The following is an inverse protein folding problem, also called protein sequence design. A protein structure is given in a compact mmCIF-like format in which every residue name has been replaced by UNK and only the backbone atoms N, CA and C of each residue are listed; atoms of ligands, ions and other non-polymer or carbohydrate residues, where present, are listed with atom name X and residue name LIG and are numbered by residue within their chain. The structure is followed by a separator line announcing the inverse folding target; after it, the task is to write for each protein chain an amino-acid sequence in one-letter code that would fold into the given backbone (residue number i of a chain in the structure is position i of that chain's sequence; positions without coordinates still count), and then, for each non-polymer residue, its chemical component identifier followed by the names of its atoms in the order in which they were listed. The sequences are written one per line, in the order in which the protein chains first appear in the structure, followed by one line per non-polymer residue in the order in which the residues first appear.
data_IF_484172880839
#
_entry.id   IF_484172880839
#
_cell.length_a   1.000
_cell.length_b   1.000
_cell.length_c   1.000
_cell.angle_alpha   90.00
_cell.angle_beta   90.00
_cell.angle_gamma   90.00
#
_symmetry.space_group_name_H-M   'P 1'
#
loop_
_entity.id
_entity.type
_entity.pdbx_description
1 polymer ?
#
# COMPACT_ATOMS: atom_id res chain seq x y z
N UNK A 1 -23.72 -5.51 21.05
CA UNK A 1 -22.35 -5.59 20.94
C UNK A 1 -22.04 -7.09 22.02
N UNK A 2 -21.07 -7.96 21.69
CA UNK A 2 -20.11 -8.95 22.23
C UNK A 2 -18.79 -8.70 22.76
N UNK A 3 -18.27 -9.86 23.72
CA UNK A 3 -16.88 -9.59 23.68
C UNK A 3 -15.59 -10.06 22.96
N UNK A 4 -14.82 -9.02 22.77
CA UNK A 4 -14.11 -9.35 22.10
C UNK A 4 -12.35 -9.21 23.12
N UNK A 5 -10.89 -9.62 22.10
CA UNK A 5 -10.07 -9.69 22.40
C UNK A 5 -9.13 -9.55 21.58
N UNK A 6 -7.90 -8.57 21.86
CA UNK A 6 -6.65 -8.53 20.76
C UNK A 6 -5.42 -8.78 21.95
N UNK A 7 -4.75 -10.10 21.57
CA UNK A 7 -3.61 -10.43 22.22
C UNK A 7 -2.54 -9.97 21.07
N UNK A 8 -1.32 -9.30 21.93
CA UNK A 8 -0.33 -8.78 21.39
C UNK A 8 0.76 -9.27 21.67
N UNK A 9 1.76 -9.11 20.39
CA UNK A 9 3.13 -10.25 20.52
C UNK A 9 3.72 -9.95 21.98
N UNK A 10 3.65 -8.46 22.55
CA UNK A 10 4.17 -7.96 23.50
C UNK A 10 3.69 -9.46 24.98
N UNK A 11 2.56 -9.97 25.21
CA UNK A 11 1.91 -11.01 25.30
C UNK A 11 0.72 -10.34 26.65
N UNK A 12 0.94 -8.82 26.43
CA UNK A 12 -0.68 -8.28 26.91
C UNK A 12 -1.78 -8.53 26.26
N UNK A 13 -3.02 -8.92 26.49
CA UNK A 13 -4.45 -9.06 25.92
C UNK A 13 -5.31 -7.28 26.07
N UNK A 14 -5.44 -7.14 25.46
CA UNK A 14 -6.72 -6.18 25.47
C UNK A 14 -7.82 -6.50 25.50
N UNK A 15 -8.88 -6.12 26.45
CA UNK A 15 -10.04 -6.53 26.15
C UNK A 15 -10.99 -5.02 25.52
N UNK A 16 -12.16 -5.84 24.18
CA UNK A 16 -12.64 -4.96 23.54
C UNK A 16 -14.50 -5.43 23.32
N UNK A 17 -14.42 -4.62 22.34
CA UNK A 17 -16.31 -4.73 21.90
C UNK A 17 -16.14 -5.21 20.27
N UNK A 18 -17.69 -5.94 19.58
CA UNK A 18 -17.45 -6.75 18.74
C UNK A 18 -18.86 -6.16 18.15
N UNK A 19 -19.20 -5.87 17.11
CA UNK A 19 -20.33 -6.12 16.22
C UNK A 19 -19.99 -6.63 15.07
N UNK A 20 -18.97 -6.82 14.66
CA UNK A 20 -17.97 -7.66 13.16
C UNK A 20 -17.73 -8.70 14.06
N UNK A 21 -17.96 -10.16 14.12
CA UNK A 21 -17.83 -10.65 15.30
C UNK A 21 -16.48 -12.27 14.22
N UNK A 22 -15.99 -12.60 14.54
CA UNK A 22 -14.58 -13.09 13.97
C UNK A 22 -13.77 -13.64 14.73
N UNK A 23 -12.71 -14.56 13.80
CA UNK A 23 -11.31 -14.29 14.37
C UNK A 23 -10.08 -14.37 13.65
N UNK A 24 -9.12 -13.52 13.74
CA UNK A 24 -8.04 -13.24 12.65
C UNK A 24 -6.54 -13.05 13.63
N UNK A 25 -6.06 -12.77 12.85
CA UNK A 25 -4.27 -12.40 13.16
C UNK A 25 -3.35 -11.58 11.83
N UNK A 26 -2.44 -10.74 12.24
CA UNK A 26 -1.68 -9.86 11.13
C UNK A 26 -0.79 -9.33 12.12
N UNK A 27 0.04 -8.78 11.31
CA UNK A 27 0.73 -7.53 12.06
C UNK A 27 0.14 -6.54 12.15
N UNK A 28 -0.04 -5.85 13.64
CA UNK A 28 -0.65 -4.60 13.95
C UNK A 28 -0.10 -3.44 13.16
N UNK A 29 -0.80 -2.65 12.83
CA UNK A 29 -0.58 -1.39 11.96
C UNK A 29 -1.24 -0.09 12.51
N UNK A 30 -0.76 1.00 12.49
CA UNK A 30 -1.99 2.37 12.19
C UNK A 30 -2.10 3.17 11.40
N UNK A 31 -3.34 3.70 11.02
CA UNK A 31 -3.17 4.65 10.12
C UNK A 31 -3.57 6.31 11.39
N UNK A 32 -2.92 7.24 10.56
CA UNK A 32 -3.38 9.01 11.46
C UNK A 32 -4.60 9.25 10.05
N UNK A 33 -5.13 8.50 9.36
CA UNK A 33 -5.87 8.98 8.62
C UNK A 33 -7.18 9.75 8.85
N UNK A 34 -8.02 10.66 9.23
CA UNK A 34 -9.54 11.07 9.70
C UNK A 34 -10.48 11.06 9.04
N UNK A 35 -10.36 10.78 7.71
CA UNK A 35 -11.23 10.59 6.75
C UNK A 35 -10.58 9.45 5.93
N UNK A 36 -11.20 8.83 4.95
CA UNK A 36 -11.55 7.65 3.97
C UNK A 36 -10.83 6.38 4.53
N UNK A 37 -11.71 5.98 4.96
CA UNK A 37 -11.87 4.71 5.67
C UNK A 37 -12.29 3.84 4.88
N UNK A 38 -12.74 4.19 3.44
CA UNK A 38 -13.20 3.07 3.21
C UNK A 38 -12.03 2.66 2.04
N UNK A 39 -11.38 3.57 1.54
CA UNK A 39 -10.10 4.06 0.82
C UNK A 39 -8.97 3.11 1.88
N UNK A 40 -9.07 3.38 3.16
CA UNK A 40 -8.09 2.54 3.77
C UNK A 40 -8.10 1.16 3.67
N UNK A 41 -9.64 0.61 4.22
CA UNK A 41 -10.05 -0.82 4.11
C UNK A 41 -10.20 -1.53 3.14
N UNK A 42 -10.09 -0.72 1.74
CA UNK A 42 -10.07 -1.58 0.40
C UNK A 42 -8.60 -1.22 -0.21
N UNK A 43 -7.78 -0.73 0.37
CA UNK A 43 -6.50 -0.46 0.27
C UNK A 43 -5.83 -1.51 -0.04
N UNK A 44 -5.06 -2.54 -0.85
CA UNK A 44 -4.53 -3.86 -1.21
C UNK A 44 -3.40 -3.82 -0.24
N UNK A 45 -2.47 -3.00 0.22
CA UNK A 45 -1.35 -2.62 0.57
C UNK A 45 -1.59 -3.41 2.01
N UNK A 46 -2.55 -3.55 2.73
CA UNK A 46 -3.21 -3.83 3.95
C UNK A 46 -3.38 -4.91 4.37
N UNK A 47 -3.01 -5.88 2.81
CA UNK A 47 -3.21 -7.51 2.97
C UNK A 47 -2.12 -7.69 4.17
N UNK A 48 -2.80 -9.17 5.10
CA UNK A 48 -2.77 -9.39 6.11
C UNK A 48 -1.78 -8.96 7.35
N UNK A 49 -2.15 -7.58 7.14
CA UNK A 49 -2.38 -6.38 8.91
C UNK A 49 -4.04 -6.35 9.66
N UNK A 50 -3.73 -5.92 10.29
CA UNK A 50 -4.56 -5.23 11.27
C UNK A 50 -4.44 -4.26 11.64
N UNK A 51 -5.57 -3.18 10.94
CA UNK A 51 -5.60 -1.88 10.89
C UNK A 51 -6.27 -1.33 12.56
N UNK A 52 -5.56 -0.80 12.79
CA UNK A 52 -6.13 0.58 13.89
C UNK A 52 -5.93 2.00 13.28
N UNK A 53 -7.28 2.24 13.60
CA UNK A 53 -7.57 3.67 13.12
C UNK A 53 -7.42 4.58 14.58
N UNK A 54 -6.29 5.60 14.54
CA UNK A 54 -6.01 6.52 14.90
C UNK A 54 -7.10 7.46 15.50
N UNK A 55 -8.09 7.83 14.49
CA UNK A 55 -8.82 8.44 14.58
C UNK A 55 -10.53 7.97 15.27
N UNK A 56 -11.28 8.56 16.29
CA UNK A 56 -11.98 8.09 17.13
C UNK A 56 -13.38 7.41 16.72
N UNK A 57 -13.88 7.86 15.63
CA UNK A 57 -15.10 7.15 15.38
C UNK A 57 -15.03 7.11 13.90
N UNK A 58 -14.77 5.94 13.31
CA UNK A 58 -15.22 5.82 11.77
C UNK A 58 -16.76 4.96 11.69
N UNK A 59 -16.70 5.36 10.65
CA UNK A 59 -18.23 5.23 9.55
C UNK A 59 -18.88 6.61 9.93
N UNK A 60 -18.65 7.77 10.12
CA UNK A 60 -19.42 8.73 10.21
C UNK A 60 -19.86 9.58 9.46
N UNK A 61 -20.03 9.31 7.68
CA UNK A 61 -20.42 9.59 6.63
C UNK A 61 -20.44 8.00 5.95
N UNK A 62 -21.15 7.20 6.65
CA UNK A 62 -21.55 6.15 5.84
C UNK A 62 -20.63 5.13 4.74
N UNK A 63 -21.14 4.10 4.09
CA UNK A 63 -20.04 3.72 3.22
C UNK A 63 -20.22 3.58 1.66
N UNK A 64 -19.78 4.02 0.68
CA UNK A 64 -19.87 4.37 -0.83
C UNK A 64 -18.73 3.26 -1.10
N UNK A 65 -19.74 2.93 -2.20
CA UNK A 65 -18.22 1.79 -2.88
C UNK A 65 -17.87 2.92 -4.09
N UNK A 66 -17.87 3.87 -4.56
CA UNK A 66 -17.43 4.58 -5.26
C UNK A 66 -16.04 5.04 -4.73
N UNK A 67 -15.34 4.72 -3.33
CA UNK A 67 -14.15 5.47 -2.68
C UNK A 67 -13.60 3.69 -2.82
N UNK A 68 -13.77 2.76 -3.04
CA UNK A 68 -13.13 2.07 -3.09
C UNK A 68 -11.98 1.86 -4.16
N UNK A 69 -10.80 1.23 -3.07
CA UNK A 69 -9.72 1.04 -4.33
C UNK A 69 -9.48 -0.52 -4.67
N UNK A 70 -10.23 -1.17 -4.33
CA UNK A 70 -10.40 -2.54 -4.76
C UNK A 70 -12.06 -2.90 -4.89
N UNK A 71 -11.79 -4.24 -5.44
CA UNK A 71 -12.92 -4.99 -4.64
C UNK A 71 -13.87 -5.35 -3.41
N UNK A 72 -12.80 -5.58 -2.55
CA UNK A 72 -12.73 -6.30 -0.98
C UNK A 72 -12.25 -5.33 0.08
N UNK A 73 -12.15 -6.08 0.91
CA UNK A 73 -11.97 -5.21 2.17
C UNK A 73 -10.32 -6.43 2.57
N UNK A 74 -9.44 -5.56 2.59
CA UNK A 74 -8.21 -6.49 3.11
C UNK A 74 -7.40 -6.45 3.99
N UNK A 75 -7.07 -5.39 5.06
CA UNK A 75 -7.01 -5.77 6.19
C UNK A 75 -8.14 -6.92 7.26
N UNK A 76 -6.88 -8.00 7.61
CA UNK A 76 -7.40 -9.56 8.54
C UNK A 76 -8.62 -8.67 9.25
N UNK A 77 -8.76 -7.29 9.64
CA UNK A 77 -9.13 -7.26 10.92
C UNK A 77 -9.12 -5.60 11.26
N UNK A 78 -9.78 -4.79 11.29
CA UNK A 78 -10.14 -3.40 11.64
C UNK A 78 -10.38 -3.43 13.07
N UNK A 79 -9.38 -2.12 14.02
CA UNK A 79 -9.57 -1.85 14.81
C UNK A 79 -10.14 -0.12 15.75
N UNK A 80 -10.85 0.23 16.11
CA UNK A 80 -11.05 1.56 15.90
C UNK A 80 -11.33 1.95 17.76
N UNK A 81 -11.91 2.59 18.35
CA UNK A 81 -12.29 3.26 19.23
C UNK A 81 -13.65 3.08 19.38
N UNK A 82 -14.57 3.53 18.04
CA UNK A 82 -16.16 3.28 17.81
C UNK A 82 -15.86 3.05 16.38
N UNK A 83 -17.07 1.95 16.19
CA UNK A 83 -17.34 2.05 14.73
C UNK A 83 -18.85 2.61 14.87
N UNK A 84 -19.13 2.80 13.32
CA UNK A 84 -20.82 2.65 13.43
C UNK A 84 -21.35 1.51 12.84
N UNK A 85 -22.36 1.50 12.93
CA UNK A 85 -23.60 0.11 12.58
C UNK A 85 -23.28 -0.12 11.09
N UNK A 86 -23.09 0.99 10.27
CA UNK A 86 -23.47 1.02 8.78
C UNK A 86 -21.69 0.05 8.24
N UNK A 87 -21.18 0.67 8.81
CA UNK A 87 -19.38 -0.18 8.91
C UNK A 87 -19.15 -1.41 9.50
N UNK A 88 -19.68 -1.69 10.63
CA UNK A 88 -19.50 -3.22 11.20
C UNK A 88 -20.06 -4.13 10.83
N UNK A 89 -21.77 -3.22 9.85
CA UNK A 89 -22.30 -4.67 8.88
C UNK A 89 -21.83 -4.73 7.69
N UNK A 90 -21.45 -4.02 7.07
CA UNK A 90 -20.12 -3.35 6.07
C UNK A 90 -18.91 -5.02 5.86
N UNK A 91 -18.11 -4.49 7.23
CA UNK A 91 -17.07 -5.95 7.38
C UNK A 91 -17.59 -7.00 7.78
N UNK A 92 -18.92 -7.41 8.76
CA UNK A 92 -19.18 -8.66 8.72
C UNK A 92 -19.76 -9.47 7.27
N UNK A 93 -20.65 -8.46 6.22
CA UNK A 93 -20.72 -8.72 4.79
C UNK A 93 -19.75 -9.09 4.00
N UNK A 94 -18.11 -8.37 4.39
CA UNK A 94 -16.86 -8.71 3.93
C UNK A 94 -16.14 -9.86 4.69
N UNK A 95 -16.82 -10.40 5.69
CA UNK A 95 -16.09 -11.61 6.63
C UNK A 95 -15.04 -11.27 7.41
N UNK A 96 -14.58 -9.92 7.64
CA UNK A 96 -13.52 -8.78 8.19
C UNK A 96 -14.15 -8.83 9.50
N UNK A 97 -13.64 -9.45 10.68
CA UNK A 97 -13.85 -9.34 12.14
C UNK A 97 -13.58 -7.51 12.42
N UNK A 98 -14.20 -6.56 13.20
CA UNK A 98 -13.66 -5.89 13.74
C UNK A 98 -14.25 -5.57 15.53
N UNK A 99 -13.24 -4.26 16.07
CA UNK A 99 -13.23 -4.66 17.13
C UNK A 99 -12.97 -3.36 17.88
N UNK A 100 -14.28 -2.82 18.97
CA UNK A 100 -14.33 -1.15 19.39
C UNK A 100 -14.12 -1.14 20.65
N UNK A 101 -14.52 -0.25 21.24
CA UNK A 101 -14.30 0.08 22.44
C UNK A 101 -13.23 -0.24 23.32
N UNK A 102 -11.82 -0.06 22.75
CA UNK A 102 -10.82 -0.06 23.72
C UNK A 102 -9.97 1.33 22.99
N UNK A 103 -8.89 1.56 24.01
CA UNK A 103 -8.09 2.55 23.84
C UNK A 103 -6.52 2.63 23.10
N UNK A 104 -7.58 2.84 21.43
CA UNK A 104 -6.55 3.08 20.06
C UNK A 104 -5.54 3.84 20.41
N UNK A 105 -5.46 4.69 21.37
CA UNK A 105 -4.42 5.60 21.40
C UNK A 105 -3.42 4.71 22.05
N UNK A 106 -3.51 4.21 23.21
CA UNK A 106 -2.63 3.12 23.78
C UNK A 106 -2.14 2.27 23.16
N UNK A 107 -2.67 2.25 21.68
CA UNK A 107 -2.19 0.93 21.12
C UNK A 107 -1.02 1.83 19.96
N UNK A 108 -1.25 2.59 19.55
CA UNK A 108 -0.78 3.03 18.40
C UNK A 108 0.60 3.96 19.19
N UNK A 109 0.31 4.29 20.20
CA UNK A 109 1.82 4.45 21.10
C UNK A 109 2.38 3.60 21.28
N UNK A 110 1.81 2.27 21.50
CA UNK A 110 2.61 0.55 21.50
C UNK A 110 3.23 0.73 20.53
N UNK A 111 2.92 0.88 19.38
CA UNK A 111 3.26 0.62 17.97
C UNK A 111 4.34 1.47 17.85
N UNK A 112 4.27 2.42 18.17
CA UNK A 112 5.76 3.93 17.92
C UNK A 112 6.61 3.60 18.40
N UNK A 113 6.81 3.20 19.86
CA UNK A 113 7.79 2.84 21.07
C UNK A 113 8.35 1.40 20.77
N UNK A 114 7.65 0.49 20.01
CA UNK A 114 8.24 -0.56 19.95
C UNK A 114 8.37 -1.13 18.56
N UNK A 115 7.31 -0.65 17.62
CA UNK A 115 7.52 -1.10 16.06
C UNK A 115 6.10 -1.79 15.95
N UNK A 116 5.96 -1.80 14.77
CA UNK A 116 4.56 -2.61 14.21
C UNK A 116 4.58 -4.07 15.26
N UNK A 117 4.13 -4.69 15.42
CA UNK A 117 3.69 -6.38 16.37
C UNK A 117 2.98 -7.34 15.61
N UNK A 118 2.98 -8.60 15.71
CA UNK A 118 2.26 -9.40 15.53
C UNK A 118 0.80 -9.42 16.66
N UNK A 119 0.31 -9.73 16.07
CA UNK A 119 -1.25 -9.83 16.91
C UNK A 119 -2.37 -10.91 16.50
N UNK A 120 -3.29 -10.88 17.29
CA UNK A 120 -4.28 -11.91 17.13
C UNK A 120 -5.87 -11.71 17.87
N UNK A 121 -6.71 -11.68 17.17
CA UNK A 121 -8.71 -11.64 17.31
C UNK A 121 -8.80 -12.66 17.89
N UNK A 122 -9.70 -12.74 18.60
CA UNK A 122 -11.24 -13.65 18.85
C UNK A 122 -12.08 -12.36 19.54
N UNK A 123 -13.03 -12.24 18.44
CA UNK A 123 -14.36 -11.31 18.96
C UNK A 123 -15.38 -12.12 18.60
N UNK A 124 -16.59 -12.18 19.16
CA UNK A 124 -18.07 -12.70 19.61
C UNK A 124 -18.28 -13.28 20.77
N UNK A 125 -19.78 -14.05 20.62
CA UNK A 125 -20.05 -14.31 21.90
C UNK A 125 -19.19 -15.76 22.74
N UNK A 126 -18.17 -16.08 22.02
CA UNK A 126 -17.33 -17.24 22.31
C UNK A 126 -15.93 -16.89 22.45
N UNK A 127 -15.67 -15.37 22.27
CA UNK A 127 -14.39 -14.67 22.48
C UNK A 127 -13.94 -14.82 23.65
N UNK A 128 -12.63 -15.53 23.70
CA UNK A 128 -11.57 -15.86 25.07
C UNK A 128 -10.50 -15.04 24.64
N UNK A 129 -9.60 -14.57 25.63
CA UNK A 129 -8.41 -14.30 25.68
C UNK A 129 -7.54 -15.60 25.19
N UNK A 130 -8.00 -16.70 25.61
CA UNK A 130 -6.98 -17.68 25.28
C UNK A 130 -6.75 -17.64 23.66
N UNK A 131 -8.24 -18.28 23.40
CA UNK A 131 -8.92 -17.51 21.64
C UNK A 131 -8.02 -16.59 20.71
N UNK A 132 -7.87 -15.84 21.58
CA UNK A 132 -7.12 -14.65 21.08
C UNK A 132 -5.39 -14.82 21.03
N UNK A 133 -5.19 -15.49 21.90
CA UNK A 133 -3.41 -15.84 22.35
C UNK A 133 -3.19 -17.15 20.93
N UNK A 134 -4.42 -17.52 20.62
CA UNK A 134 -4.03 -18.97 19.96
C UNK A 134 -3.64 -18.28 18.12
N UNK A 135 -5.02 -17.17 18.11
CA UNK A 135 -4.09 -16.82 16.86
C UNK A 135 -3.30 -16.27 16.76
N UNK A 136 -2.56 -15.26 17.21
CA UNK A 136 -1.93 -14.88 17.72
C UNK A 136 -0.34 -15.65 17.12
N UNK A 137 -0.27 -16.87 17.69
CA UNK A 137 0.58 -18.27 17.69
C UNK A 137 0.69 -18.40 16.55
N UNK A 138 -0.05 -18.63 15.47
CA UNK A 138 -0.10 -18.69 14.23
C UNK A 138 0.20 -17.42 13.62
N UNK A 139 0.62 -16.38 14.01
CA UNK A 139 0.58 -15.51 12.96
C UNK A 139 1.98 -15.22 12.43
N UNK A 140 2.07 -14.58 11.05
CA UNK A 140 3.44 -14.87 10.08
C UNK A 140 4.00 -13.75 10.36
N UNK A 141 5.56 -13.31 10.45
CA UNK A 141 5.86 -11.91 9.92
C UNK A 141 5.32 -11.56 8.27
N UNK A 142 5.56 -10.57 8.00
CA UNK A 142 5.08 -9.95 7.13
C UNK A 142 6.20 -10.51 5.88
N UNK A 143 7.62 -10.61 5.82
CA UNK A 143 8.29 -11.32 5.19
C UNK A 143 8.36 -12.92 5.05
N UNK A 144 7.50 -13.58 5.36
CA UNK A 144 7.00 -15.04 5.62
C UNK A 144 5.96 -14.99 4.72
N UNK A 145 5.08 -13.72 3.83
CA UNK A 145 4.03 -14.05 3.23
C UNK A 145 4.68 -14.03 1.64
N UNK A 146 5.31 -15.37 1.31
CA UNK A 146 5.36 -14.97 -0.35
C UNK A 146 4.86 -15.02 -1.28
N UNK A 147 3.52 -15.67 -1.01
CA UNK A 147 2.46 -15.50 -1.67
C UNK A 147 1.53 -14.39 -1.57
N UNK A 148 2.17 -13.62 -0.83
CA UNK A 148 1.22 -12.04 -0.92
C UNK A 148 0.68 -11.05 -2.27
N UNK A 149 1.59 -11.31 -3.15
CA UNK A 149 1.42 -10.75 -4.46
C UNK A 149 0.20 -12.05 -5.24
N UNK A 150 0.52 -13.26 -4.70
CA UNK A 150 -1.17 -13.77 -5.62
C UNK A 150 -2.44 -13.24 -4.82
N UNK A 151 -2.08 -13.25 -3.74
CA UNK A 151 -3.42 -12.55 -2.88
C UNK A 151 -4.50 -11.28 -3.28
N UNK A 152 -3.41 -10.03 -3.62
CA UNK A 152 -3.94 -8.86 -4.22
C UNK A 152 -3.69 -8.65 -5.72
N UNK A 153 -3.45 -9.21 -6.31
CA UNK A 153 -2.76 -9.23 -7.93
C UNK A 153 -3.94 -9.41 -8.58
N UNK A 154 -4.59 -8.92 -10.19
CA UNK A 154 -5.69 -9.92 -11.00
C UNK A 154 -5.21 -11.45 -10.91
N UNK A 155 -6.05 -11.84 -11.29
CA UNK A 155 -5.94 -12.96 -12.10
C UNK A 155 -5.59 -13.13 -13.85
N UNK A 156 -5.76 -12.05 -14.32
CA UNK A 156 -5.37 -12.08 -15.63
C UNK A 156 -5.26 -10.49 -16.18
N UNK A 157 -4.46 -10.53 -17.00
CA UNK A 157 -4.76 -9.50 -17.96
C UNK A 157 -5.77 -8.69 -18.13
N UNK A 158 -6.10 -7.17 -18.47
CA UNK A 158 -7.48 -6.84 -18.61
C UNK A 158 -6.57 -5.07 -19.00
N UNK A 159 -7.50 -4.60 -19.76
CA UNK A 159 -7.15 -2.91 -20.54
C UNK A 159 -8.11 -2.11 -20.15
N UNK A 160 -7.66 -1.05 -19.19
CA UNK A 160 -8.08 0.02 -18.97
C UNK A 160 -8.12 1.13 -20.63
N UNK A 161 -8.90 1.99 -20.92
CA UNK A 161 -8.87 3.09 -22.05
C UNK A 161 -8.57 2.65 -23.62
N UNK A 162 -9.20 1.63 -23.88
CA UNK A 162 -8.35 0.57 -24.84
C UNK A 162 -8.40 1.35 -26.34
N UNK A 163 -9.44 2.47 -26.28
CA UNK A 163 -9.74 3.29 -27.70
C UNK A 163 -9.09 4.52 -27.10
N UNK A 164 -7.99 4.88 -26.18
CA UNK A 164 -7.35 6.14 -26.02
C UNK A 164 -6.32 6.36 -26.62
N UNK A 165 -5.87 7.37 -27.43
CA UNK A 165 -4.75 7.93 -27.66
C UNK A 165 -3.31 8.28 -27.23
N UNK A 166 -3.48 8.22 -26.35
CA UNK A 166 -2.04 8.89 -25.37
C UNK A 166 -1.21 7.16 -25.01
N UNK A 167 -0.60 7.51 -23.55
CA UNK A 167 0.54 6.95 -23.63
C UNK A 167 -0.09 5.30 -23.37
N UNK A 168 0.68 4.05 -24.04
CA UNK A 168 0.71 2.96 -23.25
C UNK A 168 1.39 2.72 -22.40
N UNK A 169 0.71 2.30 -21.12
CA UNK A 169 1.00 1.48 -19.93
C UNK A 169 1.08 0.44 -19.12
N UNK A 170 2.29 -0.04 -19.18
CA UNK A 170 2.35 -2.01 -19.01
C UNK A 170 1.96 -1.85 -17.22
N UNK A 171 1.20 -2.09 -17.01
CA UNK A 171 1.10 -1.74 -15.20
C UNK A 171 0.94 -3.31 -14.78
N UNK A 172 1.95 -3.56 -13.57
CA UNK A 172 2.53 -5.10 -13.10
C UNK A 172 1.51 -4.42 -11.66
N UNK A 173 0.30 -5.35 -11.44
CA UNK A 173 -0.22 -5.08 -10.29
C UNK A 173 0.59 -6.00 -9.32
N UNK A 174 0.78 -5.44 -8.22
CA UNK A 174 1.37 -6.02 -7.11
C UNK A 174 0.16 -5.85 -6.22
N UNK A 175 -0.86 -5.17 -5.88
CA UNK A 175 -2.04 -4.99 -5.52
C UNK A 175 -2.05 -3.13 -5.48
N UNK A 176 -2.49 -2.70 -7.03
CA UNK A 176 -2.56 -1.83 -7.25
C UNK A 176 -4.17 -0.81 -6.59
N UNK A 177 -4.07 -0.01 -6.24
CA UNK A 177 -4.81 1.03 -6.17
C UNK A 177 -5.77 1.20 -7.24
N UNK A 178 -7.23 1.37 -7.50
CA UNK A 178 -7.81 2.04 -8.41
C UNK A 178 -7.71 3.21 -8.84
N UNK A 179 -7.61 4.13 -7.85
CA UNK A 179 -7.24 5.23 -8.28
C UNK A 179 -5.84 5.80 -8.92
N UNK A 180 -5.00 4.51 -8.75
CA UNK A 180 -3.55 4.59 -9.85
C UNK A 180 -3.86 4.73 -11.44
N UNK A 181 -4.85 3.56 -11.38
CA UNK A 181 -5.22 2.92 -12.86
C UNK A 181 -6.43 4.61 -13.47
N UNK A 182 -7.34 4.73 -12.41
CA UNK A 182 -7.95 6.26 -12.94
C UNK A 182 -6.78 7.54 -13.26
N UNK A 183 -6.18 7.48 -12.24
CA UNK A 183 -5.02 9.01 -12.61
C UNK A 183 -4.90 8.70 -13.75
N UNK A 184 -4.09 7.72 -14.17
CA UNK A 184 -3.39 7.63 -15.84
C UNK A 184 -4.46 7.25 -16.95
N UNK A 185 -5.36 7.07 -16.46
CA UNK A 185 -6.93 6.91 -17.33
C UNK A 185 -7.29 8.34 -17.98
N UNK A 186 -7.58 8.97 -16.72
CA UNK A 186 -7.56 10.21 -16.82
C UNK A 186 -6.61 11.64 -17.44
N UNK A 187 -5.61 10.94 -17.81
CA UNK A 187 -4.36 11.55 -19.05
C UNK A 187 -4.36 10.82 -20.20
N UNK A 188 -5.35 10.32 -20.64
CA UNK A 188 -5.71 9.76 -21.63
C UNK A 188 -4.94 8.14 -22.08
N UNK A 189 -4.22 7.92 -20.86
CA UNK A 189 -3.12 6.91 -21.36
C UNK A 189 -3.87 5.07 -21.23
N UNK A 190 -3.72 4.81 -22.45
CA UNK A 190 -4.05 2.79 -22.43
C UNK A 190 -3.39 2.35 -21.11
N UNK A 191 -4.27 1.54 -20.30
CA UNK A 191 -3.26 1.14 -19.07
C UNK A 191 -3.66 -0.52 -19.12
N UNK A 192 -2.95 -1.43 -19.76
CA UNK A 192 -2.51 -2.93 -20.21
C UNK A 192 -2.44 -3.05 -17.83
N UNK A 193 -3.65 -3.82 -17.54
CA UNK A 193 -3.02 -3.93 -15.80
C UNK A 193 -2.78 -5.75 -16.09
N UNK A 194 -1.72 -6.13 -15.45
CA UNK A 194 -0.60 -7.20 -15.56
C UNK A 194 -0.41 -8.05 -14.47
N UNK A 195 -1.15 -9.10 -14.26
CA UNK A 195 -0.58 -9.70 -13.12
C UNK A 195 0.59 -9.87 -12.76
N UNK A 196 1.05 -10.28 -11.01
CA UNK A 196 2.12 -9.27 -10.42
C UNK A 196 3.66 -10.46 -10.59
N UNK A 197 2.77 -11.55 -11.58
CA UNK A 197 4.07 -12.65 -11.70
C UNK A 197 4.12 -12.49 -13.53
N UNK A 198 3.77 -11.17 -14.29
CA UNK A 198 3.81 -11.40 -15.55
C UNK A 198 5.28 -11.62 -16.29
N UNK A 199 5.38 -12.10 -17.48
CA UNK A 199 6.42 -12.53 -17.92
C UNK A 199 6.82 -11.74 -19.00
N UNK A 200 8.05 -11.21 -19.29
CA UNK A 200 8.82 -10.25 -19.85
C UNK A 200 8.40 -10.27 -21.49
N UNK A 201 8.46 -11.19 -21.53
CA UNK A 201 7.40 -11.92 -23.22
C UNK A 201 6.21 -11.19 -23.09
N UNK A 202 5.25 -11.23 -22.19
CA UNK A 202 3.85 -10.69 -22.21
C UNK A 202 4.11 -9.15 -22.22
N UNK A 203 4.76 -8.88 -21.26
CA UNK A 203 4.83 -7.34 -21.52
C UNK A 203 5.56 -6.77 -22.44
N UNK A 204 6.78 -7.47 -23.46
CA UNK A 204 7.07 -6.83 -24.52
C UNK A 204 6.21 -7.47 -25.86
N UNK A 205 5.22 -8.27 -25.62
CA UNK A 205 3.81 -8.07 -26.77
C UNK A 205 3.13 -7.06 -26.51
N UNK A 206 2.41 -6.29 -25.44
CA UNK A 206 2.19 -4.41 -25.48
C UNK A 206 3.10 -3.93 -25.99
N UNK A 207 3.84 -3.39 -26.65
CA UNK A 207 5.02 -2.64 -26.98
C UNK A 207 4.67 -1.17 -25.79
N UNK A 208 4.59 -1.40 -24.25
CA UNK A 208 4.28 0.01 -24.12
C UNK A 208 5.46 0.93 -24.12
N UNK A 209 5.15 1.75 -23.90
CA UNK A 209 5.74 3.33 -23.81
C UNK A 209 5.95 3.67 -22.66
N UNK A 210 5.39 2.48 -21.49
CA UNK A 210 6.00 2.77 -19.37
C UNK A 210 5.59 1.48 -19.34
N UNK A 211 6.36 1.30 -18.08
CA UNK A 211 6.68 -0.35 -17.81
C UNK A 211 6.19 0.45 -15.93
N UNK A 212 5.50 0.44 -15.71
CA UNK A 212 4.45 0.88 -14.29
C UNK A 212 4.83 -0.23 -13.24
N UNK A 213 5.44 -0.06 -12.24
CA UNK A 213 5.06 -1.05 -11.23
C UNK A 213 4.42 -0.77 -9.85
N UNK A 214 3.55 -1.09 -9.80
CA UNK A 214 2.09 -0.46 -8.70
C UNK A 214 2.66 -0.55 -7.23
N UNK A 215 1.78 0.43 -6.39
CA UNK A 215 2.44 -0.10 -4.71
C UNK A 215 1.39 -1.69 -4.58
N UNK A 216 1.44 -1.78 -3.13
CA UNK A 216 1.40 -3.15 -2.99
C UNK A 216 1.52 -3.70 -1.38
N UNK A 217 1.10 -4.84 -1.15
CA UNK A 217 1.47 -4.52 0.90
C UNK A 217 2.76 -5.84 0.66
N UNK A 218 3.83 -5.88 1.82
CA UNK A 218 4.63 -6.81 2.03
C UNK A 218 5.80 -6.11 1.80
N UNK A 219 6.26 -7.52 1.91
CA UNK A 219 7.96 -7.16 1.33
C UNK A 219 8.55 -7.67 0.27
N UNK A 220 9.47 -6.51 -0.05
CA UNK A 220 9.74 -6.09 -1.95
C UNK A 220 9.98 -7.54 -2.24
N UNK A 221 11.21 -7.97 -1.41
CA UNK A 221 11.66 -9.06 -1.69
C UNK A 221 11.19 -10.79 -2.13
N UNK A 222 9.67 -10.04 -2.03
CA UNK A 222 8.33 -11.71 -1.92
C UNK A 222 8.49 -11.79 -3.27
N UNK A 223 8.18 -10.20 -4.36
CA UNK A 223 7.81 -10.13 -5.78
C UNK A 223 9.10 -10.34 -6.32
N UNK A 224 9.39 -11.42 -7.19
CA UNK A 224 10.41 -11.69 -7.52
C UNK A 224 10.47 -12.20 -8.86
N UNK A 225 9.15 -11.54 -9.48
CA UNK A 225 8.79 -11.56 -10.76
C UNK A 225 8.90 -10.10 -11.44
N UNK A 226 8.64 -9.31 -10.62
CA UNK A 226 8.34 -8.08 -10.70
C UNK A 226 10.02 -7.47 -10.36
N UNK A 227 10.85 -7.67 -10.00
CA UNK A 227 11.96 -7.71 -9.63
C UNK A 227 12.95 -7.61 -11.07
N UNK A 228 12.35 -9.29 -11.37
CA UNK A 228 12.88 -9.21 -12.56
C UNK A 228 12.49 -9.01 -13.66
N UNK A 229 11.51 -8.11 -13.94
CA UNK A 229 11.13 -7.30 -15.10
C UNK A 229 11.64 -5.93 -14.88
N UNK A 230 11.60 -5.71 -13.56
CA UNK A 230 12.09 -4.11 -13.62
C UNK A 230 13.98 -3.96 -13.91
N UNK A 231 14.80 -5.44 -13.07
CA UNK A 231 16.02 -5.50 -13.95
C UNK A 231 16.19 -5.64 -15.80
N UNK A 232 15.33 -6.59 -16.14
CA UNK A 232 15.35 -6.51 -17.51
C UNK A 232 15.16 -5.63 -18.45
N UNK A 233 14.17 -4.35 -18.17
CA UNK A 233 13.63 -3.19 -19.17
C UNK A 233 14.22 -2.07 -18.50
N UNK A 234 15.07 -2.29 -17.56
CA UNK A 234 16.34 -0.86 -17.20
C UNK A 234 16.75 -0.49 -18.61
N UNK A 235 16.10 1.07 -18.60
CA UNK A 235 17.06 1.18 -20.10
C UNK A 235 16.92 1.26 -21.07
N UNK A 236 15.83 0.06 -21.70
CA UNK A 236 15.12 -0.97 -22.54
C UNK A 236 13.70 0.31 -22.63
N UNK A 237 12.88 0.14 -21.86
CA UNK A 237 11.57 1.08 -21.21
C UNK A 237 11.60 1.78 -20.22
N UNK A 238 10.76 3.60 -20.22
CA UNK A 238 10.95 3.95 -19.18
C UNK A 238 10.07 3.61 -18.08
N UNK A 239 10.77 3.81 -17.11
CA UNK A 239 9.63 2.98 -15.42
C UNK A 239 8.84 3.93 -15.02
N UNK A 240 8.29 3.74 -14.15
CA UNK A 240 7.51 4.03 -13.18
C UNK A 240 7.33 3.35 -12.11
N UNK A 241 7.34 3.98 -10.37
CA UNK A 241 6.70 3.12 -9.43
C UNK A 241 6.27 4.11 -8.38
N UNK A 242 5.02 3.30 -7.95
CA UNK A 242 4.36 3.52 -6.63
C UNK A 242 4.58 2.65 -5.29
N UNK A 243 5.14 3.30 -4.14
CA UNK A 243 5.46 2.76 -2.72
C UNK A 243 6.08 1.31 -2.76
N UNK A 244 5.38 0.16 -2.68
CA UNK A 244 6.12 -1.10 -3.20
C UNK A 244 7.13 -0.89 -4.82
N UNK A 245 6.61 -0.10 -5.46
CA UNK A 245 6.87 -0.42 -6.90
C UNK A 245 8.36 0.31 -6.61
N UNK A 246 8.49 1.70 -6.19
CA UNK A 246 9.73 2.09 -5.74
C UNK A 246 10.76 0.56 -5.00
N UNK A 247 10.56 0.72 -4.14
CA UNK A 247 10.93 -0.76 -3.68
C UNK A 247 11.69 -1.87 -4.13
N UNK A 248 10.93 -2.54 -5.61
CA UNK A 248 11.06 -3.58 -6.13
C UNK A 248 11.96 -2.69 -7.27
N UNK A 249 11.79 -1.41 -7.65
CA UNK A 249 12.77 -0.82 -8.60
C UNK A 249 14.28 -0.81 -8.24
N UNK A 250 14.14 -0.21 -7.07
CA UNK A 250 15.46 0.28 -6.04
C UNK A 250 16.15 -1.10 -6.19
N UNK A 251 15.44 -1.98 -5.84
CA UNK A 251 15.99 -3.47 -5.39
C UNK A 251 16.68 -4.00 -6.71
N UNK A 252 15.77 -4.18 -7.81
CA UNK A 252 15.81 -4.97 -9.16
C UNK A 252 17.34 -4.58 -9.54
N UNK A 253 17.65 -2.39 -9.22
CA UNK A 253 18.95 -2.22 -9.58
C UNK A 253 20.12 -2.62 -9.05
N UNK A 254 19.93 -3.03 -7.85
CA UNK A 254 21.16 -3.29 -7.14
C UNK A 254 21.20 -2.31 -5.27
N UNK A 255 19.85 -2.15 -5.28
CA UNK A 255 19.71 -1.03 -4.02
C UNK A 255 19.55 -2.09 -3.43
N UNK A 256 19.19 -1.76 -2.17
CA UNK A 256 18.68 -2.36 -0.66
C UNK A 256 17.38 -2.00 0.09
N UNK A 257 16.60 -2.41 0.86
CA UNK A 257 15.75 -2.45 1.25
C UNK A 257 15.36 -2.75 2.75
N UNK A 258 14.86 -2.36 3.90
CA UNK A 258 14.94 -2.27 5.42
C UNK A 258 13.28 -2.04 5.91
N UNK A 259 13.28 -3.02 6.90
CA UNK A 259 11.63 -2.89 7.94
C UNK A 259 11.70 -1.78 8.30
N UNK A 260 10.79 -0.58 8.21
CA UNK A 260 10.59 -0.01 9.27
C UNK A 260 10.31 -0.49 10.79
N UNK A 261 10.28 0.70 11.77
CA UNK A 261 9.91 0.20 13.07
C UNK A 261 8.33 -0.05 13.20
N UNK A 262 7.61 0.72 12.67
CA UNK A 262 6.52 1.10 12.37
C UNK A 262 5.76 1.64 11.16
N UNK A 263 6.62 2.17 10.46
CA UNK A 263 6.50 2.53 8.59
C UNK A 263 5.87 4.08 8.67
N UNK A 264 5.58 4.35 7.82
CA UNK A 264 5.12 5.84 7.29
C UNK A 264 3.29 5.44 7.21
N UNK A 265 2.32 5.98 7.91
CA UNK A 265 0.61 5.67 7.56
C UNK A 265 0.08 6.51 7.60
N UNK A 266 -0.59 7.27 7.18
CA UNK A 266 -1.62 8.20 7.47
C UNK A 266 -1.43 9.56 5.74
N UNK A 267 -2.49 10.67 6.34
CA UNK A 267 -2.33 11.60 4.86
C UNK A 267 -1.88 12.67 5.44
N UNK A 268 -0.72 12.89 6.00
CA UNK A 268 -0.31 14.14 6.83
C UNK A 268 1.28 13.87 7.13
N UNK A 269 2.43 13.21 5.81
CA UNK A 269 3.49 12.65 5.86
C UNK A 269 4.39 13.88 5.09
N UNK A 270 4.97 14.99 5.79
CA UNK A 270 5.79 15.83 4.90
C UNK A 270 6.97 15.50 3.92
N UNK A 271 7.16 15.75 2.50
CA UNK A 271 7.88 15.30 2.02
C UNK A 271 8.41 16.65 1.21
N UNK A 272 10.21 16.89 1.36
CA UNK A 272 10.24 17.62 0.29
C UNK A 272 11.75 16.92 -0.71
N UNK A 273 11.09 17.79 -1.50
CA UNK A 273 11.81 17.58 -2.83
C UNK A 273 12.97 18.46 -2.76
N UNK A 274 14.11 17.57 -3.15
CA UNK A 274 15.58 17.89 -2.66
C UNK A 274 16.28 19.37 -4.04
N UNK A 275 15.31 19.61 -5.07
CA UNK A 275 15.55 20.41 -6.13
C UNK A 275 15.34 21.77 -6.06
N UNK A 276 14.07 21.49 -5.73
CA UNK A 276 13.35 22.88 -5.19
C UNK A 276 13.38 23.54 -3.89
N UNK A 277 13.15 22.73 -3.25
CA UNK A 277 13.21 22.87 -1.27
C UNK A 277 11.66 22.71 -0.87
N UNK A 278 10.59 22.77 -1.96
CA UNK A 278 8.90 22.63 -1.75
C UNK A 278 8.64 21.52 -1.03
N UNK A 279 7.98 21.67 -0.25
CA UNK A 279 7.68 20.55 0.80
C UNK A 279 6.12 20.38 0.49
N UNK A 280 5.49 18.89 0.63
CA UNK A 280 4.31 18.85 0.22
C UNK A 280 3.91 17.60 1.23
N UNK A 281 2.44 17.46 1.59
CA UNK A 281 1.84 16.89 2.52
C UNK A 281 1.31 15.60 1.57
N UNK A 282 1.63 14.78 2.06
CA UNK A 282 1.46 13.01 1.08
C UNK A 282 0.62 12.19 2.17
N UNK A 283 0.04 10.98 1.15
CA UNK A 283 -0.09 9.95 1.91
C UNK A 283 0.36 8.77 1.60
N UNK A 284 0.94 8.11 2.77
CA UNK A 284 1.85 6.93 2.73
C UNK A 284 1.11 6.16 3.76
N UNK A 285 1.38 4.84 2.53
CA UNK A 285 1.09 3.37 3.64
C UNK A 285 2.03 2.32 3.87
N UNK A 286 3.29 2.45 3.78
CA UNK A 286 4.47 1.30 3.93
C UNK A 286 5.40 1.05 5.42
N UNK A 287 5.68 -0.33 5.22
CA UNK A 287 6.28 -0.24 6.34
C UNK A 287 8.06 -0.36 5.99
N UNK A 288 8.35 -0.86 4.62
CA UNK A 288 9.79 -0.78 4.22
C UNK A 288 9.88 0.42 3.58
N UNK A 289 11.59 0.70 3.58
CA UNK A 289 11.68 1.70 3.07
C UNK A 289 13.62 1.49 2.13
N UNK A 290 13.77 2.33 0.98
CA UNK A 290 15.23 1.95 0.65
C UNK A 290 16.02 2.68 1.38
N UNK A 291 16.94 1.84 1.96
CA UNK A 291 17.73 2.02 2.47
C UNK A 291 19.51 2.54 1.82
N UNK A 292 19.53 2.02 0.60
CA UNK A 292 20.00 2.08 -0.75
C UNK A 292 19.86 2.26 -1.67
N UNK A 293 19.90 3.58 -2.29
CA UNK A 293 18.80 3.38 -3.92
C UNK A 293 20.02 2.49 -4.73
N UNK A 294 20.82 2.37 -4.95
CA UNK A 294 22.00 1.80 -5.64
C UNK A 294 22.24 2.80 -6.90
N UNK A 295 21.93 2.51 -8.36
CA UNK A 295 22.24 4.14 -9.38
C UNK A 295 21.07 4.51 -9.34
N UNK A 296 20.03 4.73 -8.65
CA UNK A 296 19.13 5.58 -8.30
C UNK A 296 19.54 6.89 -7.81
N UNK A 297 19.02 8.44 -8.13
CA UNK A 297 19.09 9.73 -7.59
C UNK A 297 18.32 9.68 -6.37
N UNK A 298 18.15 10.46 -5.42
CA UNK A 298 17.40 10.31 -4.14
C UNK A 298 16.80 12.18 -4.17
N UNK A 299 15.93 12.23 -4.67
CA UNK A 299 14.89 13.35 -5.21
C UNK A 299 14.05 14.36 -4.22
N UNK A 300 13.29 13.27 -3.62
CA UNK A 300 12.84 13.63 -2.15
C UNK A 300 12.45 13.04 -1.13
N UNK A 301 12.58 13.26 0.17
CA UNK A 301 12.90 12.94 1.04
C UNK A 301 12.03 13.01 2.15
N UNK A 302 11.56 12.24 3.22
CA UNK A 302 10.59 12.17 4.62
C UNK A 302 11.35 13.54 5.22
N UNK A 303 10.67 14.96 5.71
CA UNK A 303 11.26 15.87 6.46
C UNK A 303 11.32 15.23 7.87
N UNK A 304 10.37 14.29 8.37
CA UNK A 304 10.51 13.35 9.84
C UNK A 304 11.81 12.96 10.09
N UNK A 305 12.19 11.98 9.10
CA UNK A 305 13.74 11.05 9.49
C UNK A 305 14.20 10.71 8.18
N UNK A 306 14.29 11.91 7.09
CA UNK A 306 15.06 11.96 5.65
C UNK A 306 15.25 10.81 5.02
N UNK A 307 13.72 9.83 5.29
CA UNK A 307 13.94 8.94 4.68
C UNK A 307 13.78 9.05 2.75
N UNK A 308 14.20 7.95 1.75
CA UNK A 308 13.85 8.79 0.54
C UNK A 308 12.64 8.43 0.22
N UNK A 309 11.99 9.15 -0.04
CA UNK A 309 10.68 9.69 -1.01
C UNK A 309 10.47 9.59 -1.91
N UNK A 310 10.63 9.83 -3.16
CA UNK A 310 11.39 10.10 -4.57
C UNK A 310 12.65 9.59 -5.26
N UNK A 311 12.64 8.61 -6.12
CA UNK A 311 13.83 8.27 -6.77
C UNK A 311 14.10 7.93 -8.15
N UNK A 312 15.27 8.29 -8.77
CA UNK A 312 14.75 8.98 -10.72
C UNK A 312 16.31 9.00 -11.20
N UNK A 313 16.61 8.43 -12.29
CA UNK A 313 17.39 8.50 -13.15
C UNK A 313 16.97 8.83 -13.89
N UNK A 314 17.37 9.69 -14.96
CA UNK A 314 17.31 10.55 -15.99
C UNK A 314 18.05 9.32 -17.28
N UNK A 315 18.78 9.16 -16.84
CA UNK A 315 19.93 8.29 -18.11
C UNK A 315 19.08 6.40 -18.31
N UNK A 316 18.39 5.76 -17.44
CA UNK A 316 17.28 5.06 -17.40
C UNK A 316 15.98 5.43 -17.55
N UNK A 317 15.66 6.36 -17.84
CA UNK A 317 14.60 6.90 -18.11
C UNK A 317 13.12 6.34 -16.77
N UNK A 318 13.73 6.80 -15.56
CA UNK A 318 12.60 6.11 -14.33
C UNK A 318 12.53 7.26 -13.24
N UNK A 319 11.17 7.13 -12.86
CA UNK A 319 10.90 8.22 -11.61
C UNK A 319 9.98 6.85 -10.96
N UNK A 320 10.01 7.27 -9.79
CA UNK A 320 9.35 6.57 -8.67
C UNK A 320 9.00 7.81 -7.19
N UNK A 321 8.02 7.17 -6.82
CA UNK A 321 7.57 7.60 -5.10
C UNK A 321 7.22 7.04 -4.41
N UNK A 322 7.85 6.72 -2.64
CA UNK A 322 7.26 6.37 -1.91
C UNK A 322 5.95 6.61 -1.42
N UNK A 323 5.29 7.58 -1.87
CA UNK A 323 4.45 8.18 -0.80
C UNK A 323 3.28 7.63 -1.80
N UNK A 324 1.94 7.58 -1.59
CA UNK A 324 0.73 8.04 -2.70
C UNK A 324 0.48 8.85 -3.60
N UNK A 325 1.09 9.20 -4.51
CA UNK A 325 0.71 10.43 -5.33
C UNK A 325 -0.91 10.72 -5.63
N UNK A 326 -1.30 9.73 -5.61
CA UNK A 326 -3.36 9.15 -5.77
C UNK A 326 -3.87 9.85 -5.29
N UNK A 327 -3.40 10.13 -3.56
CA UNK A 327 -4.09 9.95 -2.58
C UNK A 327 -4.65 9.15 -1.86
N UNK A 328 -6.41 9.49 -1.93
CA UNK A 328 -7.50 8.57 -1.75
C UNK A 328 -7.06 6.95 -0.83
N UNK A 329 -7.31 7.77 0.20
CA UNK A 329 -7.12 9.36 1.12
C UNK A 329 -6.44 10.54 1.18
N UNK A 330 -6.50 11.61 1.13
CA UNK A 330 -5.56 12.52 1.44
C UNK A 330 -5.26 13.68 0.62
N UNK A 331 -4.18 14.91 1.05
CA UNK A 331 -4.00 15.34 -0.24
C UNK A 331 -3.81 15.45 -1.61
N UNK A 332 -4.41 16.04 -2.45
CA UNK A 332 -4.09 16.11 -4.34
C UNK A 332 -2.66 16.79 -4.81
N UNK A 333 -1.56 17.22 -3.65
CA UNK A 333 -0.86 18.27 -3.89
C UNK A 333 0.30 17.71 -4.57
N UNK A 334 0.14 16.23 -5.21
CA UNK A 334 1.28 15.38 -5.66
C UNK A 334 0.52 15.22 -7.04
N UNK A 335 -0.68 14.68 -7.27
CA UNK A 335 -1.46 14.33 -8.54
C UNK A 335 0.06 14.50 -9.86
N UNK A 336 0.54 15.61 -9.97
CA UNK A 336 1.89 16.26 -11.11
C UNK A 336 2.58 14.74 -11.68
N UNK A 337 2.66 13.94 -10.35
CA UNK A 337 3.95 12.86 -10.88
C UNK A 337 2.89 11.73 -11.61
N UNK A 338 1.68 11.82 -12.17
CA UNK A 338 1.07 11.51 -13.45
C UNK A 338 1.46 12.00 -14.34
N UNK A 339 1.45 13.50 -14.41
CA UNK A 339 2.08 13.87 -15.30
C UNK A 339 3.39 13.97 -16.01
N UNK A 340 3.98 13.82 -15.24
CA UNK A 340 5.63 13.46 -15.15
C UNK A 340 5.51 11.72 -15.64
N UNK A 341 4.51 10.68 -15.37
CA UNK A 341 5.15 9.56 -16.22
C UNK A 341 4.71 9.55 -17.59
N UNK A 342 3.58 10.22 -17.34
CA UNK A 342 2.89 10.72 -18.92
C UNK A 342 4.46 11.41 -20.17
N UNK A 343 4.55 12.47 -19.57
CA UNK A 343 5.71 13.01 -20.22
C UNK A 343 6.88 12.21 -20.15
N UNK A 344 7.56 11.30 -19.29
CA UNK A 344 8.40 10.27 -19.54
C UNK A 344 8.43 9.42 -20.84
N UNK A 345 7.32 9.18 -21.14
CA UNK A 345 7.03 8.29 -22.44
C UNK A 345 7.42 9.13 -23.52
N UNK A 346 7.50 10.18 -23.74
CA UNK A 346 7.47 11.25 -24.52
C UNK A 346 9.29 11.71 -24.88
N UNK A 347 9.72 11.56 -23.80
CA UNK A 347 11.54 11.74 -23.53
C UNK A 347 11.71 10.28 -24.61
N UNK A 348 12.08 10.31 -25.17
CA UNK A 348 13.37 9.05 -26.26
C UNK A 348 14.51 9.01 -25.60
N UNK A 349 14.63 7.67 -24.58
CA UNK A 349 15.56 7.71 -23.81
C UNK A 349 16.83 7.05 -24.37
N UNK A 350 16.80 6.72 -26.06
CA UNK A 350 17.52 6.53 -26.78
C UNK A 350 18.69 7.34 -27.34
N UNK A 351 18.32 9.09 -27.23
CA UNK A 351 18.47 10.03 -28.30
C UNK A 351 19.97 11.32 -27.66
N UNK A 352 20.22 10.66 -26.76
CA UNK A 352 21.10 10.89 -26.14
C UNK A 352 22.81 10.72 -26.17
N UNK A 353 22.98 10.57 -27.16
CA UNK A 353 24.58 10.65 -28.50
C UNK A 353 25.49 11.52 -26.96
#
# INVERSE_FOLDING_TARGET
MTPAYVALETGRVVEARTRAPGRARGELVFTTAYTGYEESLTDPSYEEQVLTFSYPLIGNYGVREERFESDRVHPRAAVARELTEDVAEWLTEEGVPAVDHLDTRDLVTGIRERGAMKCGIAAGPEATPEAAKEELSGCKGMSEHTDIGAQVSVDAAHTHNADGDGVHVALVDCGAKGSIVESLVERDAVVDVLPYDATADEVRALDPDVLFVSNGPGDPENFVAANALAAEFAGEVPMAGICLGQQVIAGALGGETEKMAFGHRGVNQPVRDLRSGRVVMTTQNHGYTVSDPGPLDVTQVNVNDDTPEGLESDDLGIITRQYHPEANPGPHDSLDFFDDVVALAEEDPVAAD
#
